data_IF_603181791852
#
_entry.id   IF_603181791852
#
_cell.length_a   1.000
_cell.length_b   1.000
_cell.length_c   1.000
_cell.angle_alpha   90.00
_cell.angle_beta   90.00
_cell.angle_gamma   90.00
#
_symmetry.space_group_name_H-M   'P 1'
#
loop_
_entity.id
_entity.type
_entity.pdbx_description
1 polymer ?
#
# COMPACT_ATOMS: atom_id res chain seq x y z
N UNK A 1 -21.80 -29.79 -2.26
CA UNK A 1 -22.00 -29.42 -3.62
C UNK A 1 -21.19 -28.29 -4.50
N UNK A 2 -20.38 -28.71 -5.41
CA UNK A 2 -19.89 -28.01 -6.41
C UNK A 2 -19.96 -26.37 -6.78
N UNK A 3 -21.23 -26.60 -6.65
CA UNK A 3 -22.09 -25.06 -7.36
C UNK A 3 -23.06 -24.06 -5.83
N UNK A 4 -22.35 -24.78 -4.57
CA UNK A 4 -23.10 -24.43 -3.46
C UNK A 4 -21.73 -23.74 -2.76
N UNK A 5 -21.06 -22.12 -2.96
CA UNK A 5 -20.51 -21.00 -2.16
C UNK A 5 -21.07 -21.67 -0.74
N UNK A 6 -20.11 -22.49 0.04
CA UNK A 6 -20.19 -22.44 1.95
C UNK A 6 -20.49 -20.79 1.70
N UNK A 7 -21.71 -20.41 2.79
CA UNK A 7 -22.13 -19.22 2.77
C UNK A 7 -21.01 -18.34 2.50
N UNK A 8 -21.33 -16.96 2.02
CA UNK A 8 -20.58 -15.72 1.74
C UNK A 8 -20.62 -15.24 3.20
N UNK A 9 -21.12 -15.49 4.33
CA UNK A 9 -20.59 -15.25 6.05
C UNK A 9 -19.68 -16.28 6.49
N UNK A 10 -19.31 -16.89 5.79
CA UNK A 10 -17.88 -17.98 6.11
C UNK A 10 -16.73 -17.56 5.84
N UNK A 11 -16.81 -16.72 4.82
CA UNK A 11 -15.20 -15.95 4.92
C UNK A 11 -14.70 -15.12 6.18
N UNK A 12 -13.78 -15.45 6.88
CA UNK A 12 -13.21 -14.22 7.72
C UNK A 12 -12.91 -13.32 7.47
N UNK A 13 -12.82 -12.44 8.55
CA UNK A 13 -12.63 -10.72 8.20
C UNK A 13 -10.95 -10.94 8.22
N UNK A 14 -10.89 -12.00 8.29
CA UNK A 14 -8.82 -12.07 8.95
C UNK A 14 -8.44 -12.92 7.45
N UNK A 15 -9.48 -14.11 7.00
CA UNK A 15 -8.81 -14.29 5.65
C UNK A 15 -8.93 -13.18 4.31
N UNK A 16 -9.89 -12.24 4.68
CA UNK A 16 -10.09 -11.48 3.83
C UNK A 16 -8.71 -10.41 3.56
N UNK A 17 -8.65 -10.14 4.93
CA UNK A 17 -7.71 -9.28 5.35
C UNK A 17 -5.87 -9.79 4.71
N UNK A 18 -5.84 -11.29 4.92
CA UNK A 18 -4.81 -12.27 4.43
C UNK A 18 -4.64 -12.17 3.08
N UNK A 19 -5.80 -11.96 2.00
CA UNK A 19 -5.78 -11.60 0.59
C UNK A 19 -5.42 -10.12 0.51
N UNK A 20 -5.74 -9.29 1.10
CA UNK A 20 -5.57 -8.02 1.09
C UNK A 20 -3.86 -8.02 0.52
N UNK A 21 -3.26 -8.28 1.98
CA UNK A 21 -2.06 -7.41 2.27
C UNK A 21 -1.70 -8.26 1.31
N UNK A 22 -1.20 -10.08 0.92
CA UNK A 22 -0.73 -10.66 -0.92
C UNK A 22 -1.03 -9.84 -1.52
N UNK A 23 -2.37 -8.81 -2.03
CA UNK A 23 -2.83 -8.22 -3.02
C UNK A 23 -2.13 -6.88 -3.22
N UNK A 24 -1.87 -6.31 -2.12
CA UNK A 24 -1.35 -5.09 -2.03
C UNK A 24 0.35 -4.61 -1.97
N UNK A 25 0.78 -5.53 -1.12
CA UNK A 25 2.27 -6.22 -1.13
C UNK A 25 2.62 -6.43 -2.46
N UNK A 26 2.15 -7.02 -3.67
CA UNK A 26 2.01 -7.40 -4.75
C UNK A 26 2.27 -6.44 -5.63
N UNK A 27 1.44 -5.14 -5.27
CA UNK A 27 1.40 -4.19 -6.08
C UNK A 27 2.25 -3.30 -5.42
N UNK A 28 2.32 -2.77 -4.37
CA UNK A 28 3.46 -2.02 -3.92
C UNK A 28 4.74 -2.46 -4.19
N UNK A 29 5.27 -3.71 -4.35
CA UNK A 29 6.53 -4.50 -4.73
C UNK A 29 7.01 -4.54 -6.26
N UNK A 30 5.71 -4.88 -6.82
CA UNK A 30 5.48 -5.14 -8.50
C UNK A 30 6.36 -4.36 -9.33
N UNK A 31 5.06 -3.76 -10.27
CA UNK A 31 5.68 -3.15 -11.57
C UNK A 31 5.88 -1.92 -11.20
N UNK A 32 5.15 -1.28 -10.47
CA UNK A 32 5.16 0.21 -10.22
C UNK A 32 6.52 0.83 -9.31
N UNK A 33 6.70 0.14 -8.17
CA UNK A 33 8.05 0.04 -8.48
C UNK A 33 9.03 -0.27 -9.24
N UNK A 34 9.45 -0.98 -9.93
CA UNK A 34 10.24 -1.11 -11.11
C UNK A 34 10.43 0.01 -12.00
N UNK A 35 9.25 0.46 -12.58
CA UNK A 35 9.02 1.42 -13.11
C UNK A 35 10.11 3.05 -12.66
N UNK A 36 9.41 3.29 -11.44
CA UNK A 36 10.19 4.21 -10.32
C UNK A 36 11.31 4.20 -10.33
N UNK A 37 12.02 3.03 -10.09
CA UNK A 37 13.46 2.75 -10.12
C UNK A 37 14.27 2.87 -11.50
N UNK A 38 13.68 3.02 -12.22
CA UNK A 38 14.08 3.26 -13.81
C UNK A 38 14.03 4.82 -13.96
N UNK A 39 12.79 5.34 -13.67
CA UNK A 39 12.86 7.26 -13.63
C UNK A 39 14.00 7.59 -12.63
N UNK A 40 14.31 6.45 -11.52
CA UNK A 40 15.51 7.02 -10.66
C UNK A 40 16.65 6.86 -11.05
N UNK A 41 16.75 6.46 -12.28
CA UNK A 41 18.23 5.94 -12.65
C UNK A 41 18.71 5.05 -11.71
N UNK A 42 18.22 4.26 -10.64
CA UNK A 42 18.84 2.96 -9.93
C UNK A 42 18.87 1.76 -10.83
N UNK A 43 17.76 1.63 -11.50
CA UNK A 43 18.18 0.34 -12.34
C UNK A 43 17.48 1.22 -14.03
N UNK A 44 18.51 0.45 -14.82
CA UNK A 44 18.18 0.56 -16.47
C UNK A 44 17.28 -0.87 -16.94
N UNK A 45 16.29 -0.29 -17.71
CA UNK A 45 15.65 -1.44 -19.12
C UNK A 45 17.07 -1.77 -19.72
N UNK A 46 16.85 -2.97 -20.03
CA UNK A 46 17.92 -3.73 -20.95
C UNK A 46 17.15 -4.30 -22.48
N UNK A 47 16.23 -4.87 -21.75
CA UNK A 47 15.11 -5.53 -22.83
C UNK A 47 13.89 -5.08 -22.90
N UNK A 48 12.78 -5.01 -24.01
CA UNK A 48 11.46 -4.36 -23.84
C UNK A 48 11.03 -3.22 -23.17
N UNK A 49 11.92 -2.66 -21.63
CA UNK A 49 11.66 -1.43 -21.43
C UNK A 49 11.76 -0.44 -22.25
N UNK A 50 10.42 0.41 -22.49
CA UNK A 50 10.65 2.13 -22.75
C UNK A 50 10.61 3.20 -22.12
N UNK A 51 10.68 2.40 -20.83
CA UNK A 51 10.61 3.75 -19.77
C UNK A 51 12.34 4.82 -20.01
N UNK A 52 13.15 4.19 -20.30
CA UNK A 52 14.55 4.45 -19.98
C UNK A 52 14.28 5.91 -21.76
N UNK A 53 13.31 5.18 -22.50
CA UNK A 53 13.32 6.63 -23.60
C UNK A 53 12.41 7.15 -23.49
N UNK A 54 11.82 7.06 -21.89
CA UNK A 54 9.94 7.73 -21.72
C UNK A 54 9.69 7.85 -23.28
N UNK A 55 9.42 6.59 -23.43
CA UNK A 55 8.55 6.55 -24.87
C UNK A 55 7.44 5.40 -24.28
N UNK A 56 6.56 5.80 -23.44
CA UNK A 56 5.68 5.33 -23.02
C UNK A 56 4.35 5.25 -23.17
N UNK A 57 4.15 5.09 -24.30
CA UNK A 57 3.29 4.90 -25.69
C UNK A 57 3.20 3.67 -26.36
N UNK A 58 2.39 2.99 -26.51
CA UNK A 58 1.07 2.88 -25.80
C UNK A 58 1.00 3.02 -23.92
N UNK A 59 -0.02 3.05 -23.57
CA UNK A 59 -0.12 3.11 -22.09
C UNK A 59 0.52 2.14 -21.56
N UNK A 60 1.18 1.53 -20.95
CA UNK A 60 1.77 -0.07 -21.08
C UNK A 60 0.22 -0.83 -20.01
N UNK A 61 -0.11 -1.49 -20.50
CA UNK A 61 -0.97 -2.27 -20.42
C UNK A 61 -0.97 -2.78 -18.39
N UNK A 62 0.16 -3.20 -17.87
CA UNK A 62 0.84 -2.99 -16.68
C UNK A 62 0.40 -2.37 -15.73
N UNK A 63 0.12 -0.59 -16.13
CA UNK A 63 -0.34 0.48 -15.51
C UNK A 63 -1.52 -0.11 -15.23
N UNK A 64 -2.55 -0.29 -16.01
CA UNK A 64 -3.95 -0.46 -16.31
C UNK A 64 -4.17 -1.58 -15.31
N UNK A 65 -3.60 -2.42 -15.37
CA UNK A 65 -3.69 -3.75 -14.54
C UNK A 65 -3.55 -3.24 -12.92
N UNK A 66 -2.68 -2.55 -12.68
CA UNK A 66 -2.02 -2.15 -11.57
C UNK A 66 -3.36 -1.05 -11.25
N UNK A 67 -3.62 -0.11 -11.67
CA UNK A 67 -4.67 0.55 -11.52
C UNK A 67 -6.25 -0.16 -10.91
N UNK A 68 -6.31 -1.16 -11.68
CA UNK A 68 -7.40 -2.06 -11.60
C UNK A 68 -7.54 -2.95 -10.33
N UNK A 69 -5.96 -3.10 -9.52
CA UNK A 69 -5.75 -3.84 -8.58
C UNK A 69 -6.31 -2.99 -7.48
N UNK A 70 -5.89 -1.81 -7.61
CA UNK A 70 -6.19 -0.76 -6.34
C UNK A 70 -7.21 -0.74 -5.85
N UNK A 71 -8.55 -1.16 -6.86
CA UNK A 71 -10.21 -0.97 -6.31
C UNK A 71 -10.41 -2.26 -6.51
N UNK A 72 -9.75 -3.43 -7.01
CA UNK A 72 -10.28 -4.57 -6.78
C UNK A 72 -9.99 -5.71 -6.21
N UNK A 73 -10.17 -6.56 -5.94
CA UNK A 73 -9.91 -7.76 -5.31
C UNK A 73 -8.46 -7.87 -4.28
N UNK A 74 -8.50 -7.75 -3.08
CA UNK A 74 -7.51 -7.26 -2.21
C UNK A 74 -7.05 -5.70 -2.05
N UNK A 75 -8.04 -4.69 -2.99
CA UNK A 75 -7.81 -3.44 -2.95
C UNK A 75 -8.79 -2.86 -2.41
N UNK A 76 -9.04 -1.74 -2.27
CA UNK A 76 -10.30 -0.60 -2.04
C UNK A 76 -11.45 -1.43 -1.54
N UNK A 77 -12.15 -2.32 -2.65
CA UNK A 77 -13.01 -3.22 -2.19
C UNK A 77 -13.48 -3.78 -0.81
N UNK A 78 -12.44 -4.52 -1.02
CA UNK A 78 -11.60 -5.55 0.52
C UNK A 78 -11.63 -4.98 1.41
N UNK A 79 -10.72 -3.97 1.23
CA UNK A 79 -9.93 -2.98 2.62
C UNK A 79 -11.15 -2.17 3.37
N UNK A 80 -12.25 -2.08 2.43
CA UNK A 80 -13.74 -1.04 2.86
C UNK A 80 -14.66 -1.95 3.84
N UNK A 81 -14.86 -3.13 2.90
CA UNK A 81 -15.11 -4.35 3.34
C UNK A 81 -14.54 -4.67 4.87
N UNK A 82 -13.69 -5.02 4.96
CA UNK A 82 -12.43 -5.37 5.89
C UNK A 82 -13.19 -4.67 7.36
N UNK A 83 -12.72 -3.40 6.93
CA UNK A 83 -12.98 -2.19 8.27
C UNK A 83 -14.40 -1.99 8.36
N UNK A 84 -15.45 -2.45 7.81
CA UNK A 84 -16.96 -2.27 7.67
C UNK A 84 -16.82 -3.88 9.08
N UNK A 85 -16.90 -4.86 8.51
CA UNK A 85 -16.94 -5.88 9.03
C UNK A 85 -15.75 -5.91 10.79
N UNK A 86 -14.97 -5.54 10.80
CA UNK A 86 -14.17 -5.36 11.52
C UNK A 86 -14.77 -4.52 13.00
N UNK A 87 -15.16 -3.19 12.29
CA UNK A 87 -16.25 -2.30 13.51
C UNK A 87 -17.52 -2.83 13.94
N UNK A 88 -18.27 -4.21 13.41
CA UNK A 88 -19.47 -4.76 14.01
C UNK A 88 -18.89 -5.57 14.54
N UNK A 89 -17.52 -6.53 14.71
CA UNK A 89 -17.08 -7.48 14.93
C UNK A 89 -16.25 -7.31 16.54
N UNK A 90 -16.06 -5.80 16.32
CA UNK A 90 -15.13 -5.40 17.97
C UNK A 90 -13.98 -5.73 17.66
N UNK A 91 -13.41 -5.82 16.24
CA UNK A 91 -12.01 -5.69 15.74
C UNK A 91 -11.39 -5.09 15.48
N UNK A 92 -11.30 -3.91 16.39
CA UNK A 92 -10.64 -2.64 15.63
C UNK A 92 -9.16 -2.41 15.71
N UNK A 93 -8.32 -3.40 16.13
CA UNK A 93 -6.63 -3.47 15.95
C UNK A 93 -7.02 -4.10 13.86
N UNK A 94 -7.39 -4.74 13.56
CA UNK A 94 -7.95 -5.41 12.33
C UNK A 94 -8.33 -3.76 11.51
N UNK A 95 -9.47 -3.01 12.19
CA UNK A 95 -10.06 -2.14 11.33
C UNK A 95 -8.62 -0.96 11.13
N UNK A 96 -8.12 -0.77 12.51
CA UNK A 96 -7.03 0.37 12.06
C UNK A 96 -5.60 -0.12 11.23
N UNK A 97 -5.58 -1.45 10.89
CA UNK A 97 -4.82 -2.29 10.12
C UNK A 97 -5.17 -1.90 8.88
N UNK A 98 -6.13 -1.86 8.57
CA UNK A 98 -6.64 -2.20 7.32
C UNK A 98 -7.05 -0.68 6.54
N UNK A 99 -6.91 0.40 7.43
CA UNK A 99 -6.96 1.44 7.28
C UNK A 99 -5.85 2.17 7.02
N UNK A 100 -4.70 1.64 7.85
CA UNK A 100 -3.37 1.96 7.57
C UNK A 100 -3.12 1.58 5.63
N UNK A 101 -3.21 0.28 5.86
CA UNK A 101 -3.03 -0.10 4.39
C UNK A 101 -3.91 0.50 3.06
N UNK A 102 -5.47 1.37 3.31
CA UNK A 102 -6.04 2.10 2.47
C UNK A 102 -5.20 3.39 2.27
N UNK A 103 -4.09 3.78 3.30
CA UNK A 103 -4.04 5.16 3.56
C UNK A 103 -2.45 4.90 2.82
N UNK A 104 -1.78 3.74 2.86
CA UNK A 104 -0.72 3.99 2.54
C UNK A 104 -0.93 3.57 0.74
N UNK A 105 -1.32 2.82 0.20
CA UNK A 105 -2.25 2.55 -0.76
C UNK A 105 -2.58 3.95 -2.10
N UNK A 106 -3.04 4.63 -1.13
CA UNK A 106 -4.26 5.80 -1.82
C UNK A 106 -3.28 6.93 -1.69
N UNK A 107 -2.50 7.22 -0.67
CA UNK A 107 -1.45 8.02 -0.83
C UNK A 107 -0.38 7.92 -1.99
N UNK A 108 -0.44 6.55 -1.94
CA UNK A 108 1.04 6.27 -3.34
C UNK A 108 0.19 6.47 -4.74
N UNK A 109 -0.70 5.86 -4.78
CA UNK A 109 -1.56 6.03 -5.94
C UNK A 109 -1.72 7.44 -6.36
N UNK A 110 -2.33 8.31 -5.63
CA UNK A 110 -1.78 9.95 -5.84
C UNK A 110 -0.65 10.72 -6.37
N UNK A 111 0.08 10.03 -5.40
CA UNK A 111 1.76 10.73 -5.66
C UNK A 111 2.37 9.97 -7.18
N UNK A 112 1.74 8.91 -7.59
CA UNK A 112 2.07 8.31 -9.02
C UNK A 112 0.82 8.76 -10.25
N UNK A 113 -0.60 8.93 -9.68
CA UNK A 113 -1.10 9.10 -11.21
C UNK A 113 -1.77 10.75 -10.70
N UNK A 114 -2.21 11.40 -9.95
CA UNK A 114 -2.45 12.55 -9.49
C UNK A 114 -3.88 12.39 -8.76
N UNK A 115 -4.76 13.07 -9.30
CA UNK A 115 -6.10 12.99 -9.19
C UNK A 115 -6.76 11.59 -9.48
N UNK A 116 -7.54 10.71 -8.98
CA UNK A 116 -8.09 9.66 -8.61
C UNK A 116 -9.06 9.47 -8.08
N UNK A 117 -10.57 8.44 -8.49
CA UNK A 117 -11.43 8.08 -7.89
C UNK A 117 -11.47 7.43 -6.25
N UNK A 118 -11.29 8.13 -5.51
CA UNK A 118 -11.46 8.02 -4.02
C UNK A 118 -12.35 7.88 -2.99
N UNK A 119 -12.90 8.90 -2.69
CA UNK A 119 -14.57 9.72 -1.65
C UNK A 119 -15.73 8.82 -2.25
N UNK A 120 -16.30 8.89 -3.49
CA UNK A 120 -16.98 8.28 -4.20
C UNK A 120 -16.74 6.82 -4.36
N UNK A 121 -15.68 5.87 -4.47
CA UNK A 121 -15.05 4.70 -5.16
C UNK A 121 -15.89 3.87 -4.10
N UNK A 122 -16.12 2.47 -4.28
CA UNK A 122 -16.89 1.54 -3.48
C UNK A 122 -18.24 1.94 -3.00
N UNK A 123 -19.08 2.83 -3.81
CA UNK A 123 -20.27 3.28 -3.32
C UNK A 123 -21.17 3.27 -4.55
N UNK A 124 -21.72 1.83 -4.88
CA UNK A 124 -22.95 1.71 -6.09
C UNK A 124 -23.58 2.83 -6.01
N UNK A 125 -24.47 4.55 -5.67
CA UNK A 125 -24.58 5.32 -5.37
C UNK A 125 -23.71 5.68 -6.79
N UNK A 126 -22.65 5.93 -6.89
CA UNK A 126 -21.79 6.48 -7.45
C UNK A 126 -21.76 5.45 -8.74
N UNK A 127 -22.20 4.97 -10.29
CA UNK A 127 -22.03 4.50 -10.83
C UNK A 127 -20.62 4.54 -11.83
N UNK A 128 -19.84 5.98 -11.79
CA UNK A 128 -19.07 6.86 -12.59
C UNK A 128 -18.41 8.06 -11.50
N UNK A 129 -17.94 7.13 -10.27
CA UNK A 129 -17.37 7.91 -9.48
C UNK A 129 -16.37 9.17 -10.13
N UNK A 130 -16.50 10.34 -9.57
CA UNK A 130 -15.86 11.67 -9.86
C UNK A 130 -14.34 11.45 -9.53
N UNK A 131 -13.31 11.72 -9.86
CA UNK A 131 -12.11 12.25 -9.40
C UNK A 131 -11.46 13.11 -8.41
N UNK A 132 -10.88 12.47 -7.05
CA UNK A 132 -10.55 13.58 -6.09
C UNK A 132 -9.50 13.92 -6.40
N UNK A 133 -9.28 15.37 -6.07
CA UNK A 133 -7.39 15.78 -6.19
C UNK A 133 -6.49 14.75 -5.75
N UNK A 134 -5.43 15.03 -5.72
CA UNK A 134 -4.26 14.70 -5.49
C UNK A 134 -4.42 14.85 -3.67
N UNK A 135 -4.35 16.10 -3.65
CA UNK A 135 -4.31 17.09 -2.35
C UNK A 135 -5.55 16.38 -1.67
N UNK A 136 -7.12 16.51 -2.05
CA UNK A 136 -8.07 15.43 -1.01
C UNK A 136 -7.88 14.77 -0.92
N UNK A 137 -7.09 13.92 -1.60
CA UNK A 137 -6.97 12.25 -1.49
C UNK A 137 -5.52 12.16 -0.15
N UNK A 138 -4.48 12.93 -0.57
CA UNK A 138 -3.51 12.93 0.66
C UNK A 138 -4.47 13.30 2.07
N UNK A 139 -5.33 14.32 2.23
CA UNK A 139 -5.84 14.79 3.39
C UNK A 139 -6.76 13.84 4.28
N UNK A 140 -7.40 13.16 3.16
CA UNK A 140 -8.10 12.03 3.61
C UNK A 140 -7.26 10.60 4.14
N UNK A 141 -6.40 10.73 3.03
CA UNK A 141 -5.52 9.46 4.06
C UNK A 141 -4.39 9.86 5.41
N UNK A 142 -4.17 11.14 5.47
CA UNK A 142 -3.92 11.53 6.74
C UNK A 142 -5.09 11.57 7.71
N UNK A 143 -6.47 11.80 7.31
CA UNK A 143 -7.54 12.15 7.87
C UNK A 143 -7.37 10.03 9.22
N UNK A 144 -7.33 9.80 7.90
CA UNK A 144 -7.87 7.97 7.95
C UNK A 144 -6.74 7.59 8.55
N UNK A 145 -5.80 7.93 8.58
CA UNK A 145 -4.24 7.40 9.44
C UNK A 145 -4.54 8.22 10.98
N UNK A 146 -5.29 8.89 11.20
CA UNK A 146 -5.58 9.57 12.56
C UNK A 146 -6.38 8.42 12.67
N UNK A 147 -7.68 8.37 12.41
CA UNK A 147 -8.50 6.98 13.06
C UNK A 147 -8.21 5.70 12.71
N UNK A 148 -7.46 5.57 12.46
CA UNK A 148 -6.41 4.24 12.44
C UNK A 148 -5.27 3.96 13.72
N UNK A 149 -4.67 4.92 13.90
CA UNK A 149 -4.05 5.11 15.39
C UNK A 149 -5.06 4.61 16.15
N UNK A 150 -6.15 5.60 16.83
CA UNK A 150 -7.75 5.44 17.29
C UNK A 150 -8.15 3.84 17.41
N UNK A 151 -8.32 3.44 16.26
CA UNK A 151 -8.74 2.11 16.28
C UNK A 151 -7.39 1.02 16.54
N UNK A 152 -6.07 1.51 16.28
CA UNK A 152 -5.17 0.26 16.74
C UNK A 152 -5.04 0.42 18.17
N UNK A 153 -5.10 1.91 19.01
CA UNK A 153 -4.95 2.51 20.49
C UNK A 153 -6.25 1.38 21.16
N UNK A 154 -7.06 1.21 20.53
CA UNK A 154 -8.02 0.51 20.90
C UNK A 154 -8.14 -0.88 21.63
N UNK A 155 -7.34 -1.52 20.54
CA UNK A 155 -7.22 -3.22 20.70
C UNK A 155 -8.29 -4.22 20.57
N UNK A 156 -7.96 -5.15 20.40
CA UNK A 156 -9.45 -6.11 20.54
C UNK A 156 -9.12 -7.20 21.21
N UNK A 157 -10.01 -8.15 21.71
CA UNK A 157 -9.98 -8.67 21.80
C UNK A 157 -9.68 -10.61 21.72
N UNK A 158 -8.35 -10.92 21.69
CA UNK A 158 -7.65 -12.27 20.91
C UNK A 158 -8.72 -12.60 19.25
N UNK A 159 -8.03 -12.50 18.06
CA UNK A 159 -7.30 -13.49 17.37
C UNK A 159 -6.13 -12.98 16.59
N UNK A 160 -5.06 -13.93 15.77
CA UNK A 160 -4.12 -13.76 15.46
C UNK A 160 -4.56 -12.94 14.40
N UNK A 161 -3.96 -11.90 13.97
CA UNK A 161 -4.56 -10.54 13.26
C UNK A 161 -4.25 -11.16 11.67
N UNK A 162 -3.46 -12.31 11.60
CA UNK A 162 -2.49 -12.51 10.68
C UNK A 162 -1.91 -11.48 9.77
N UNK A 163 -1.40 -10.51 10.34
CA UNK A 163 -0.93 -9.62 10.31
C UNK A 163 0.65 -10.11 9.84
N UNK A 164 1.15 -9.92 8.94
CA UNK A 164 1.89 -10.22 8.17
C UNK A 164 3.45 -9.48 8.29
N UNK A 165 3.21 -8.12 8.95
CA UNK A 165 4.11 -7.14 8.98
C UNK A 165 4.95 -7.03 10.36
N UNK A 166 3.69 -7.09 11.18
CA UNK A 166 3.97 -6.62 12.76
C UNK A 166 3.32 -7.27 13.72
N UNK A 167 2.53 -8.37 13.25
CA UNK A 167 1.76 -9.77 13.51
C UNK A 167 1.08 -9.28 14.97
N UNK A 168 0.06 -7.93 14.56
CA UNK A 168 -0.44 -7.14 15.32
C UNK A 168 -0.08 -6.45 16.79
N UNK A 169 1.20 -5.66 16.49
CA UNK A 169 1.85 -4.76 17.63
C UNK A 169 1.31 -3.50 17.23
N UNK A 170 0.71 -3.17 18.06
CA UNK A 170 -0.04 -1.69 17.93
C UNK A 170 1.34 -0.70 17.90
N UNK A 171 2.29 -1.12 19.17
CA UNK A 171 3.36 0.26 19.19
C UNK A 171 4.12 0.21 17.60
N UNK A 172 4.32 -0.93 17.03
CA UNK A 172 4.77 -0.76 15.53
C UNK A 172 3.82 -0.14 14.36
N UNK A 173 2.41 -0.51 14.87
CA UNK A 173 1.58 0.12 14.05
C UNK A 173 1.16 1.82 13.46
N UNK A 174 1.61 2.21 15.14
CA UNK A 174 1.61 3.11 15.46
C UNK A 174 2.50 3.84 15.45
N UNK A 175 4.01 3.54 15.18
CA UNK A 175 4.62 3.94 14.89
C UNK A 175 4.55 4.63 13.33
N UNK A 176 4.35 3.24 13.10
CA UNK A 176 4.27 3.02 11.30
C UNK A 176 3.74 4.48 11.04
N UNK A 177 2.33 4.32 11.59
CA UNK A 177 0.86 5.59 10.87
C UNK A 177 2.33 7.15 11.26
N UNK A 178 3.18 7.31 12.33
CA UNK A 178 3.59 8.56 12.38
C UNK A 178 4.47 8.49 11.21
N UNK A 179 4.99 7.79 10.74
CA UNK A 179 5.95 7.67 9.57
C UNK A 179 5.51 7.85 8.39
N UNK A 180 3.97 7.46 8.74
CA UNK A 180 3.44 7.65 7.01
C UNK A 180 2.84 8.98 6.73
N UNK A 181 2.71 9.36 8.33
CA UNK A 181 1.90 11.18 8.32
C UNK A 181 3.27 11.69 7.96
N UNK A 182 4.24 11.69 8.49
CA UNK A 182 5.70 12.23 8.24
C UNK A 182 5.55 12.12 6.25
N UNK A 183 5.85 10.95 6.10
CA UNK A 183 5.85 11.04 4.52
C UNK A 183 5.04 12.26 3.53
N UNK A 184 3.64 11.94 4.20
CA UNK A 184 2.40 12.61 3.29
C UNK A 184 3.08 13.88 3.03
N UNK A 185 3.01 15.02 4.73
CA UNK A 185 3.44 15.65 4.91
C UNK A 185 4.78 16.63 4.55
N UNK A 186 5.61 15.76 4.07
CA UNK A 186 6.62 16.29 3.79
C UNK A 186 6.51 16.12 2.16
N UNK A 187 6.01 15.24 1.84
CA UNK A 187 5.69 15.23 0.32
C UNK A 187 4.80 17.20 -0.43
N UNK A 188 4.20 17.13 0.42
CA UNK A 188 3.50 18.96 0.26
C UNK A 188 4.25 20.17 1.29
N UNK A 189 5.60 19.81 1.75
CA UNK A 189 6.52 21.14 2.10
C UNK A 189 6.84 22.31 1.50
N UNK A 190 7.33 21.56 0.32
CA UNK A 190 7.73 22.93 -0.70
C UNK A 190 6.62 23.81 -1.02
N UNK A 191 5.57 23.44 -1.34
CA UNK A 191 3.94 23.73 -1.98
C UNK A 191 3.14 24.67 -0.04
N UNK A 192 3.35 23.87 0.75
CA UNK A 192 2.73 24.16 2.36
C UNK A 192 3.93 24.94 2.45
N UNK A 193 5.35 25.16 2.38
CA UNK A 193 6.39 25.87 3.82
C UNK A 193 6.56 25.75 4.68
N UNK A 194 7.49 26.29 4.57
CA UNK A 194 8.14 25.83 6.32
C UNK A 194 7.87 25.09 7.68
N UNK A 195 6.54 25.23 7.64
CA UNK A 195 5.65 25.11 8.79
C UNK A 195 5.71 23.88 8.77
N UNK A 196 5.09 23.27 7.41
CA UNK A 196 4.89 21.93 6.86
C UNK A 196 6.56 21.33 6.92
N UNK A 197 7.55 21.47 7.46
CA UNK A 197 8.80 20.57 7.09
C UNK A 197 8.70 20.53 8.86
N UNK A 198 8.23 21.39 9.38
CA UNK A 198 8.50 21.18 10.41
C UNK A 198 7.62 20.13 11.53
N UNK A 199 6.31 20.64 10.97
CA UNK A 199 5.08 19.48 11.41
C UNK A 199 5.66 17.65 10.63
N UNK A 200 6.61 17.54 9.41
CA UNK A 200 6.92 16.30 9.16
C UNK A 200 7.78 15.95 10.26
N UNK A 201 8.81 16.98 10.31
CA UNK A 201 10.09 16.51 11.43
C UNK A 201 9.12 15.53 12.63
N UNK A 202 8.81 16.66 13.02
CA UNK A 202 7.83 16.65 14.80
C UNK A 202 6.80 14.37 14.75
N UNK A 203 6.30 14.73 13.44
CA UNK A 203 6.07 13.48 13.57
C UNK A 203 6.65 12.06 12.80
N UNK A 204 7.73 12.65 12.05
CA UNK A 204 9.08 11.26 12.35
C UNK A 204 9.76 11.17 13.46
N UNK A 205 9.73 12.19 14.30
CA UNK A 205 10.41 11.67 15.30
C UNK A 205 9.38 10.62 16.03
N UNK A 206 8.00 10.77 16.11
CA UNK A 206 7.26 9.76 16.54
C UNK A 206 7.18 8.46 16.14
N UNK A 207 7.72 8.30 14.74
CA UNK A 207 7.60 7.33 13.92
C UNK A 207 8.73 6.08 14.13
N UNK A 208 8.96 5.28 13.13
CA UNK A 208 10.06 4.30 13.35
C UNK A 208 11.15 4.80 13.60
N UNK A 209 11.83 4.11 14.34
CA UNK A 209 13.27 5.04 14.69
C UNK A 209 14.40 3.67 14.80
N UNK A 210 13.98 2.27 14.69
CA UNK A 210 15.00 1.30 15.15
C UNK A 210 15.49 1.03 13.52
N UNK A 211 17.12 1.34 13.26
CA UNK A 211 17.99 1.70 12.65
C UNK A 211 18.40 0.39 11.86
N UNK A 212 17.62 -1.15 12.80
CA UNK A 212 18.08 -2.42 11.98
C UNK A 212 16.98 -2.63 10.61
N UNK A 213 15.89 -2.23 10.86
CA UNK A 213 15.01 -2.37 10.41
C UNK A 213 13.59 -3.39 10.40
N UNK A 214 13.82 -4.19 11.67
CA UNK A 214 12.87 -4.95 12.33
C UNK A 214 11.85 -3.82 12.47
N UNK A 215 11.53 -3.32 12.57
CA UNK A 215 10.45 -2.45 13.04
C UNK A 215 10.13 -1.63 11.57
N UNK A 216 10.45 -2.07 10.36
CA UNK A 216 9.80 -1.88 9.13
C UNK A 216 8.75 -1.97 8.92
N UNK A 217 8.23 -1.57 8.00
CA UNK A 217 6.57 -1.93 7.19
C UNK A 217 7.11 -3.00 6.06
N UNK A 218 7.44 -4.13 6.34
CA UNK A 218 8.34 -4.81 5.26
C UNK A 218 7.37 -6.19 4.52
N UNK A 219 7.41 -6.40 3.10
CA UNK A 219 6.34 -7.71 2.91
C UNK A 219 7.30 -8.98 3.85
N UNK A 220 6.50 -9.92 3.83
CA UNK A 220 6.57 -10.88 4.29
C UNK A 220 7.14 -12.28 3.02
N UNK A 221 8.51 -12.27 3.54
CA UNK A 221 9.12 -13.07 2.51
C UNK A 221 10.16 -14.10 3.11
N UNK A 222 10.24 -15.39 2.28
CA UNK A 222 11.83 -16.03 3.00
C UNK A 222 12.30 -16.71 2.32
N UNK A 223 13.79 -16.78 2.81
CA UNK A 223 14.64 -17.24 1.77
C UNK A 223 14.85 -18.58 2.12
N UNK A 224 15.16 -19.29 0.55
CA UNK A 224 14.99 -20.72 0.36
C UNK A 224 13.35 -21.34 0.07
N UNK A 225 12.56 -20.78 0.40
CA UNK A 225 11.05 -21.06 0.20
C UNK A 225 11.14 -21.56 -1.41
N UNK A 226 10.29 -22.29 -2.21
CA UNK A 226 9.63 -22.06 -3.54
C UNK A 226 8.32 -21.23 -3.62
N UNK A 227 8.49 -19.88 -3.49
CA UNK A 227 7.35 -19.23 -4.08
C UNK A 227 7.13 -18.57 -2.51
N UNK A 228 7.72 -18.33 -1.63
CA UNK A 228 7.44 -17.08 -0.48
C UNK A 228 8.93 -16.55 -0.93
N UNK A 229 9.48 -16.45 -1.94
CA UNK A 229 10.58 -15.32 -2.20
C UNK A 229 10.15 -14.10 -2.85
N UNK A 230 11.10 -12.94 -2.27
CA UNK A 230 10.79 -11.51 -2.94
C UNK A 230 10.71 -11.48 -4.23
N UNK A 231 9.23 -10.41 -4.67
CA UNK A 231 9.00 -10.31 -6.12
C UNK A 231 10.46 -9.96 -7.03
N UNK A 232 11.21 -9.05 -6.53
CA UNK A 232 12.78 -8.66 -6.76
C UNK A 232 13.47 -10.40 -7.29
N UNK A 233 13.49 -10.57 -6.59
CA UNK A 233 14.11 -12.14 -6.46
C UNK A 233 13.68 -13.20 -7.59
N UNK A 234 12.50 -13.20 -7.76
CA UNK A 234 11.62 -13.95 -8.73
C UNK A 234 11.70 -13.24 -10.14
N UNK A 235 11.38 -12.48 -9.99
CA UNK A 235 11.77 -11.47 -11.15
C UNK A 235 13.22 -11.47 -11.77
N UNK A 236 14.36 -11.06 -11.13
CA UNK A 236 15.53 -11.35 -11.34
C UNK A 236 16.15 -12.63 -12.09
N UNK A 237 15.55 -13.79 -11.21
CA UNK A 237 15.91 -15.17 -11.53
C UNK A 237 15.16 -15.65 -13.00
N UNK A 238 13.92 -14.95 -13.27
CA UNK A 238 13.02 -15.65 -14.52
C UNK A 238 13.33 -14.70 -15.40
N UNK A 239 13.96 -13.23 -15.62
CA UNK A 239 14.15 -12.17 -16.77
C UNK A 239 15.66 -12.04 -16.34
N UNK A 240 16.03 -12.53 -16.45
CA UNK A 240 17.54 -12.83 -17.19
C UNK A 240 17.79 -11.16 -17.74
N UNK A 241 18.52 -10.15 -17.90
CA UNK A 241 18.80 -9.45 -18.91
C UNK A 241 17.37 -8.40 -19.29
N UNK A 242 16.18 -8.50 -18.17
CA UNK A 242 15.61 -7.71 -18.96
C UNK A 242 15.45 -6.32 -17.79
N UNK A 243 16.27 -6.42 -17.09
CA UNK A 243 16.69 -4.42 -16.20
C UNK A 243 18.39 -5.44 -15.61
N UNK A 244 18.41 -4.10 -15.22
CA UNK A 244 20.32 -4.55 -14.81
C UNK A 244 20.63 -3.00 -13.79
N UNK A 245 21.68 -2.85 -13.29
CA UNK A 245 22.04 -1.38 -12.65
C UNK A 245 21.95 -0.08 -13.82
N UNK A 246 21.18 0.87 -13.28
CA UNK A 246 21.77 1.98 -14.26
C UNK A 246 22.85 2.54 -14.74
N UNK A 247 23.04 3.15 -15.90
CA UNK A 247 24.19 3.35 -16.29
C UNK A 247 25.05 4.47 -15.53
N UNK A 248 24.98 5.31 -14.74
CA UNK A 248 25.52 6.10 -13.77
C UNK A 248 25.84 5.70 -12.59
N UNK A 249 25.68 4.03 -12.61
CA UNK A 249 25.97 3.42 -11.07
C UNK A 249 27.36 2.45 -11.02
N UNK A 250 27.77 2.57 -12.64
CA UNK A 250 29.09 1.53 -13.13
C UNK A 250 29.92 2.56 -13.68
#
# INVERSE_FOLDING_TARGET
NPNKVDDIDQVSVEALFVGSQVTMYGVMEGYLSRLVTMFMQQLAGQLYSHADDYKCAPLDWRLDDRWSDLYGTGGLVDLRMIQQKSEVQEKYLLKGVSQMWEALVFSTAADLWGDLPYSQAVNSLYTEPDFDSQRSIHNATISLIDAAIENIERGQAFSSLNDFTFSGNQEKWVSCARTLQARITLNWAEVNGAAAYTQALALAQQGISDPTGESDWKPFHQAGSDGEESIWHQFFDENLYVMGAGALLV
#
